data_IF_139769414889
#
_entry.id   IF_139769414889
#
_cell.length_a   1.000
_cell.length_b   1.000
_cell.length_c   1.000
_cell.angle_alpha   90.00
_cell.angle_beta   90.00
_cell.angle_gamma   90.00
#
_symmetry.space_group_name_H-M   'P 1'
#
loop_
_entity.id
_entity.type
_entity.pdbx_description
1 polymer ?
#
# COMPACT_ATOMS: atom_id res chain seq x y z
N UNK A 1 5.64 7.40 10.13
CA UNK A 1 6.49 6.13 9.35
C UNK A 1 8.06 6.66 9.73
N UNK A 2 8.57 5.69 9.61
CA UNK A 2 10.50 5.54 9.82
C UNK A 2 10.88 5.45 8.19
N UNK A 3 12.65 5.40 8.13
CA UNK A 3 12.75 5.47 6.91
C UNK A 3 12.95 3.97 6.12
N UNK A 4 12.13 3.29 6.28
CA UNK A 4 12.85 1.91 5.49
C UNK A 4 11.05 1.66 5.75
N UNK A 5 10.27 2.14 6.23
CA UNK A 5 8.61 2.04 5.73
C UNK A 5 8.38 2.60 4.84
N UNK A 6 9.16 3.82 4.72
CA UNK A 6 9.18 5.20 3.60
C UNK A 6 9.71 4.09 2.26
N UNK A 7 10.96 4.14 2.61
CA UNK A 7 11.55 3.32 1.21
C UNK A 7 10.72 2.08 0.45
N UNK A 8 10.00 1.04 1.72
CA UNK A 8 9.16 0.14 0.72
C UNK A 8 8.28 0.65 0.20
N UNK A 9 7.05 1.46 0.93
CA UNK A 9 6.51 1.97 0.05
C UNK A 9 6.50 2.37 -0.73
N UNK A 10 7.81 3.76 -0.81
CA UNK A 10 7.60 4.30 -2.30
C UNK A 10 8.25 3.32 -3.47
N UNK A 11 8.95 1.95 -3.43
CA UNK A 11 9.38 1.12 -4.08
C UNK A 11 7.88 0.36 -4.69
N UNK A 12 7.01 0.46 -3.62
CA UNK A 12 5.76 0.02 -3.92
C UNK A 12 4.89 0.83 -5.26
N UNK A 13 4.62 1.58 -4.27
CA UNK A 13 4.08 2.84 -5.55
C UNK A 13 4.62 3.22 -6.76
N UNK A 14 5.74 3.34 -7.13
CA UNK A 14 6.57 3.34 -8.37
C UNK A 14 6.71 2.34 -9.28
N UNK A 15 6.12 1.32 -8.41
CA UNK A 15 5.95 -0.01 -8.98
C UNK A 15 4.25 -0.17 -10.06
N UNK A 16 3.37 0.50 -9.16
CA UNK A 16 2.45 0.87 -9.42
C UNK A 16 1.96 1.66 -10.41
N UNK A 17 2.28 3.09 -9.99
CA UNK A 17 1.88 3.96 -10.96
C UNK A 17 3.12 4.80 -11.52
N UNK A 18 4.28 4.25 -11.52
CA UNK A 18 5.30 4.50 -12.61
C UNK A 18 5.89 5.77 -12.22
N UNK A 19 6.49 6.44 -12.80
CA UNK A 19 7.70 7.36 -12.42
C UNK A 19 7.34 8.49 -11.30
N UNK A 20 5.65 8.81 -11.67
CA UNK A 20 5.07 9.88 -11.32
C UNK A 20 4.88 9.75 -9.88
N UNK A 21 4.97 8.54 -9.05
CA UNK A 21 5.09 7.99 -7.51
C UNK A 21 6.88 8.51 -7.14
N UNK A 22 7.80 8.59 -8.11
CA UNK A 22 8.99 8.35 -7.23
C UNK A 22 9.12 9.68 -6.65
N UNK A 23 8.22 10.89 -6.75
CA UNK A 23 8.38 12.27 -6.43
C UNK A 23 7.87 12.11 -5.39
N UNK A 24 6.66 11.45 -4.97
CA UNK A 24 5.26 11.37 -4.08
C UNK A 24 6.31 10.70 -2.58
N UNK A 25 6.18 11.55 -1.08
CA UNK A 25 6.72 11.95 -0.07
C UNK A 25 6.00 10.71 0.33
N UNK A 26 6.29 9.57 0.87
CA UNK A 26 5.51 9.15 1.86
C UNK A 26 5.29 8.94 3.11
N UNK A 27 3.98 9.08 3.49
CA UNK A 27 3.21 9.65 4.23
C UNK A 27 1.62 8.46 5.24
N UNK A 28 1.24 8.70 5.82
CA UNK A 28 0.06 7.89 6.50
C UNK A 28 -0.65 7.60 5.53
N UNK A 29 -1.69 9.02 4.99
CA UNK A 29 -2.13 9.13 4.00
C UNK A 29 -1.89 7.93 3.06
N UNK A 30 -1.12 7.73 2.23
CA UNK A 30 -0.67 6.76 1.16
C UNK A 30 -0.77 5.45 1.69
N UNK A 31 -0.17 5.26 2.50
CA UNK A 31 0.16 3.93 3.54
C UNK A 31 -1.48 3.53 3.71
N UNK A 32 -2.11 4.58 4.37
CA UNK A 32 -3.79 3.62 4.01
C UNK A 32 -4.23 3.26 2.86
N UNK A 33 -4.15 4.42 1.99
CA UNK A 33 -4.80 3.97 0.36
C UNK A 33 -3.73 2.84 -0.27
N UNK A 34 -3.09 2.73 0.18
CA UNK A 34 -1.93 0.93 -0.05
C UNK A 34 -2.47 0.05 0.38
N UNK A 35 -3.02 0.27 1.70
CA UNK A 35 -3.89 -1.11 2.44
C UNK A 35 -5.06 -1.23 1.62
N UNK A 36 -5.58 -0.21 1.39
CA UNK A 36 -7.14 -0.42 0.98
C UNK A 36 -7.02 -0.79 -0.56
N UNK A 37 -6.05 -0.34 -1.08
CA UNK A 37 -5.78 -0.71 -2.54
C UNK A 37 -5.34 -2.45 -2.77
N UNK A 38 -5.04 -2.55 -1.88
CA UNK A 38 -4.76 -4.19 -1.96
C UNK A 38 -5.78 -4.82 -0.97
N UNK A 39 -6.67 -4.87 -0.17
CA UNK A 39 -7.91 -5.11 -0.13
C UNK A 39 -8.58 -5.05 -1.03
N UNK A 40 -9.11 -3.92 -1.96
CA UNK A 40 -9.96 -3.93 -3.09
C UNK A 40 -9.53 -4.65 -4.24
N UNK A 41 -8.19 -4.96 -4.60
CA UNK A 41 -7.54 -5.86 -5.30
C UNK A 41 -8.23 -7.31 -5.04
N UNK A 42 -9.04 -8.01 -4.48
CA UNK A 42 -9.58 -9.20 -3.88
C UNK A 42 -9.28 -10.77 -4.64
N UNK A 43 -9.50 -10.21 -6.10
CA UNK A 43 -8.97 -11.50 -7.07
C UNK A 43 -7.47 -11.50 -6.83
N UNK A 44 -6.52 -10.97 -6.04
CA UNK A 44 -5.17 -11.73 -6.01
C UNK A 44 -4.78 -12.36 -5.01
N UNK A 45 -5.54 -13.46 -4.69
CA UNK A 45 -5.50 -14.44 -3.86
C UNK A 45 -4.14 -14.93 -2.87
N UNK A 46 -3.29 -15.15 -4.19
CA UNK A 46 -1.49 -15.75 -3.28
C UNK A 46 -1.08 -14.14 -2.91
N UNK A 47 -1.51 -13.01 -3.08
CA UNK A 47 -0.30 -11.80 -2.99
C UNK A 47 -1.50 -11.41 -1.61
N UNK A 48 -2.69 -11.69 -1.58
CA UNK A 48 -3.22 -11.78 -0.02
C UNK A 48 -2.83 -12.28 0.88
N UNK A 49 -2.09 -13.64 0.67
CA UNK A 49 -1.54 -14.71 1.73
C UNK A 49 0.08 -14.08 2.42
N UNK A 50 0.19 -12.92 1.93
CA UNK A 50 1.35 -12.35 2.37
C UNK A 50 1.29 -11.21 3.32
N UNK A 51 -0.39 -10.91 3.48
CA UNK A 51 -0.77 -9.64 3.89
C UNK A 51 -1.19 -9.88 5.48
N UNK A 52 -0.33 -9.79 6.57
CA UNK A 52 -0.96 -10.30 7.88
C UNK A 52 -2.84 -9.51 8.01
N UNK A 53 -3.29 -10.25 8.12
CA UNK A 53 -5.15 -10.11 8.24
C UNK A 53 -5.25 -8.74 9.71
N UNK A 54 -6.23 -8.10 9.55
CA UNK A 54 -6.08 -6.92 10.39
C UNK A 54 -6.56 -7.80 11.41
N UNK A 55 -5.78 -7.11 12.88
CA UNK A 55 -6.53 -8.32 14.23
C UNK A 55 -8.02 -7.39 14.71
N UNK A 56 -8.65 -7.65 14.15
CA UNK A 56 -10.20 -7.11 14.43
C UNK A 56 -11.42 -6.51 14.00
N UNK A 57 -12.51 -6.85 14.42
CA UNK A 57 -13.16 -6.21 13.19
C UNK A 57 -13.68 -4.82 12.74
N UNK A 58 -12.74 -3.71 13.39
CA UNK A 58 -12.75 -2.60 13.02
C UNK A 58 -12.78 -2.05 12.27
N UNK A 59 -13.66 -1.44 11.42
CA UNK A 59 -13.61 -0.59 9.93
C UNK A 59 -12.37 0.70 9.72
N UNK A 60 -11.51 0.89 10.85
CA UNK A 60 -10.22 2.07 11.24
C UNK A 60 -9.21 0.71 11.98
N UNK A 61 -9.19 -0.29 10.99
CA UNK A 61 -7.91 -0.81 11.91
C UNK A 61 -6.79 -0.58 11.16
N UNK A 62 -6.24 0.36 10.51
CA UNK A 62 -5.20 0.80 9.96
C UNK A 62 -4.81 1.64 10.92
N UNK A 63 -5.15 2.45 11.81
CA UNK A 63 -4.84 3.58 12.82
C UNK A 63 -4.00 2.85 14.08
N UNK A 64 -4.49 1.88 14.01
CA UNK A 64 -4.20 0.93 15.10
C UNK A 64 -2.95 -0.52 14.91
N UNK A 65 -3.07 -0.81 13.70
CA UNK A 65 -1.80 -1.53 13.58
C UNK A 65 -0.69 -1.25 14.12
N UNK A 66 -0.26 -1.97 14.89
CA UNK A 66 0.90 -2.24 15.69
C UNK A 66 2.18 -1.80 14.94
N UNK A 67 3.55 -1.01 15.43
CA UNK A 67 4.66 -0.74 14.25
C UNK A 67 4.54 -1.86 13.52
N UNK A 68 5.32 -3.10 14.00
CA UNK A 68 5.81 -4.24 13.48
C UNK A 68 4.93 -5.02 12.91
N UNK A 69 4.07 -4.46 12.87
CA UNK A 69 3.03 -4.70 11.51
C UNK A 69 3.02 -4.61 10.21
N UNK A 70 2.71 -3.19 10.75
CA UNK A 70 2.71 -2.24 9.37
C UNK A 70 4.63 -2.33 8.67
N UNK A 71 5.11 -2.50 9.58
CA UNK A 71 6.72 -2.33 8.87
C UNK A 71 6.78 -3.89 7.81
N UNK A 72 6.20 -5.15 8.99
CA UNK A 72 5.98 -6.30 7.78
C UNK A 72 5.34 -6.45 6.76
N UNK A 73 4.24 -5.63 7.20
CA UNK A 73 3.28 -5.38 5.95
C UNK A 73 3.93 -4.44 4.44
N UNK A 74 4.23 -3.49 4.50
CA UNK A 74 5.06 -2.76 3.74
C UNK A 74 6.71 -3.38 3.32
N UNK A 75 7.56 -4.14 4.04
CA UNK A 75 8.59 -5.32 3.66
C UNK A 75 7.77 -5.71 2.54
N UNK A 76 6.39 -6.71 3.18
CA UNK A 76 5.87 -8.17 2.45
C UNK A 76 5.74 -7.29 0.38
N UNK A 77 4.81 -6.52 1.05
CA UNK A 77 4.28 -5.41 -0.68
C UNK A 77 5.83 -5.05 -1.25
N UNK A 78 6.79 -4.81 -0.96
CA UNK A 78 7.93 -4.37 -1.61
C UNK A 78 8.71 -5.90 -2.34
N UNK A 79 8.71 -6.39 -1.50
CA UNK A 79 9.57 -7.61 -1.61
C UNK A 79 9.00 -8.37 -2.78
N UNK A 80 7.59 -8.60 -2.79
CA UNK A 80 6.79 -8.99 -4.05
C UNK A 80 5.51 -8.23 -4.95
N UNK A 81 6.35 -6.71 -5.14
CA UNK A 81 5.92 -5.54 -5.79
C UNK A 81 5.30 -5.97 -7.00
N UNK A 82 6.44 -7.09 -7.81
CA UNK A 82 5.87 -7.25 -9.20
C UNK A 82 4.75 -8.07 -9.19
N UNK A 83 4.40 -9.32 -8.49
CA UNK A 83 3.29 -10.10 -7.95
C UNK A 83 2.11 -9.06 -7.72
N UNK A 84 1.84 -8.05 -6.86
CA UNK A 84 1.13 -7.32 -6.96
C UNK A 84 0.73 -6.67 -7.82
N UNK A 85 1.76 -6.12 -8.63
CA UNK A 85 1.43 -5.34 -10.17
C UNK A 85 0.71 -5.73 -11.01
N UNK A 86 1.10 -7.15 -11.17
CA UNK A 86 0.17 -7.78 -12.15
C UNK A 86 -1.57 -7.83 -11.76
N UNK A 87 -2.02 -7.56 -10.67
CA UNK A 87 -2.93 -7.74 -10.34
C UNK A 87 -4.01 -6.86 -9.70
N UNK A 88 -3.35 -5.75 -9.81
CA UNK A 88 -3.95 -4.71 -9.05
C UNK A 88 -3.93 -3.61 -9.25
N UNK A 89 -3.49 -3.79 -10.89
CA UNK A 89 -3.67 -2.59 -11.81
C UNK A 89 -5.13 -1.75 -11.73
N UNK A 90 -6.53 -2.62 -12.28
CA UNK A 90 -7.14 -2.08 -12.29
C UNK A 90 -8.22 -1.21 -11.15
N UNK A 91 -7.71 -1.69 -10.04
CA UNK A 91 -7.97 -0.92 -8.51
C UNK A 91 -7.10 0.36 -8.94
N UNK A 92 -5.55 0.19 -8.81
CA UNK A 92 -5.12 0.91 -8.82
C UNK A 92 -5.73 2.46 -9.59
N UNK A 93 -5.77 1.58 -10.82
CA UNK A 93 -6.39 3.01 -12.06
C UNK A 93 -7.30 3.39 -11.26
N UNK A 94 -8.33 3.06 -10.82
CA UNK A 94 -9.67 3.87 -10.32
C UNK A 94 -9.27 4.49 -8.84
N UNK A 95 -8.26 4.25 -8.10
CA UNK A 95 -7.46 4.72 -6.94
C UNK A 95 -6.72 5.81 -7.14
N UNK A 96 -6.10 6.13 -8.77
CA UNK A 96 -5.12 6.69 -8.69
C UNK A 96 -5.03 8.45 -8.30
N UNK A 97 -6.54 8.87 -8.71
CA UNK A 97 -6.56 10.31 -8.26
C UNK A 97 -6.51 10.45 -6.55
N UNK A 98 -7.34 9.64 -5.95
CA UNK A 98 -7.03 9.64 -4.54
C UNK A 98 -5.37 9.58 -4.35
N UNK A 99 -4.77 8.97 -4.56
CA UNK A 99 -3.43 8.22 -4.37
C UNK A 99 -2.45 9.82 -4.79
N UNK A 100 -2.96 10.40 -5.88
CA UNK A 100 -2.24 12.23 -6.03
C UNK A 100 -2.81 13.04 -5.62
N UNK A 101 -4.14 13.24 -4.55
CA UNK A 101 -4.30 14.17 -3.85
C UNK A 101 -3.74 13.90 -2.25
N UNK A 102 -3.10 12.83 -1.84
CA UNK A 102 -2.86 12.12 -1.08
C UNK A 102 -1.11 12.30 -1.00
N UNK A 103 -0.38 12.58 -1.71
CA UNK A 103 1.00 12.67 -2.20
C UNK A 103 1.08 14.02 -1.68
N UNK A 104 0.21 14.76 -2.25
CA UNK A 104 -0.16 16.58 -2.19
C UNK A 104 -0.50 16.74 -0.69
N UNK A 105 -0.68 15.63 0.42
CA UNK A 105 -1.13 16.49 1.20
C UNK A 105 -2.62 16.55 1.75
N UNK A 106 -3.30 16.56 0.55
CA UNK A 106 -4.61 16.70 0.71
C UNK A 106 -5.55 15.23 1.24
#
# INVERSE_FOLDING_TARGET
>A
MDIYERDHLQQFLVTIFGQQAASWLPNEPLFNLTYELIQESGGCTEAMRYVPEPLGPARNAFRWMAKEVRKKFLKTIAENKDHYAMCIGTAAYRMAHRFHLAAQGV
#
